data_IF_767750777292
#
_entry.id   IF_767750777292
#
_cell.length_a   1.000
_cell.length_b   1.000
_cell.length_c   1.000
_cell.angle_alpha   90.00
_cell.angle_beta   90.00
_cell.angle_gamma   90.00
#
_symmetry.space_group_name_H-M   'P 1'
#
loop_
_entity.id
_entity.type
_entity.pdbx_description
1 polymer ?
#
# COMPACT_ATOMS: atom_id res chain seq x y z
N UNK A 1 13.23 9.84 5.47
CA UNK A 1 12.08 11.13 5.79
C UNK A 1 10.72 9.40 5.88
N UNK A 2 10.03 9.67 7.32
CA UNK A 2 9.26 9.04 7.40
C UNK A 2 8.23 8.66 6.44
N UNK A 3 7.82 7.56 5.85
CA UNK A 3 6.44 6.65 4.76
C UNK A 3 5.49 7.60 5.48
N UNK A 4 4.11 7.18 4.75
CA UNK A 4 2.93 7.32 5.68
C UNK A 4 2.29 6.19 6.49
N UNK A 5 2.82 5.15 5.61
CA UNK A 5 2.74 3.58 6.59
C UNK A 5 3.60 3.93 7.76
N UNK A 6 4.86 4.09 7.53
CA UNK A 6 5.56 4.33 8.89
C UNK A 6 5.30 4.88 10.08
N UNK A 7 4.87 6.09 9.59
CA UNK A 7 3.04 7.06 10.65
C UNK A 7 2.65 6.31 11.31
N UNK A 8 1.73 5.24 10.58
CA UNK A 8 0.46 5.03 10.98
C UNK A 8 1.14 3.74 11.90
N UNK A 9 1.96 2.51 11.44
CA UNK A 9 2.75 1.84 12.41
C UNK A 9 3.13 2.24 13.39
N UNK A 10 3.83 3.26 13.50
CA UNK A 10 4.11 4.05 14.72
C UNK A 10 3.28 4.10 15.66
N UNK A 11 2.38 4.80 15.31
CA UNK A 11 1.00 5.18 15.55
C UNK A 11 0.14 4.07 16.59
N UNK A 12 -0.08 3.22 15.82
CA UNK A 12 -0.77 2.19 15.98
C UNK A 12 0.08 1.09 16.97
N UNK A 13 1.65 1.44 17.14
CA UNK A 13 2.61 0.88 17.84
C UNK A 13 2.09 1.23 19.58
N UNK A 14 2.50 2.48 19.42
CA UNK A 14 2.35 3.61 20.69
C UNK A 14 0.69 3.73 21.11
N UNK A 15 -0.24 3.08 20.37
CA UNK A 15 -1.73 2.87 20.74
C UNK A 15 -1.97 1.74 20.82
N UNK A 16 -1.36 0.73 21.27
CA UNK A 16 -1.23 -0.65 21.37
C UNK A 16 -0.11 -0.62 22.79
N UNK A 17 0.46 0.09 23.26
CA UNK A 17 1.79 0.13 24.57
C UNK A 17 2.82 -0.64 23.79
N UNK A 18 2.94 -1.37 22.54
CA UNK A 18 3.53 -2.14 22.37
C UNK A 18 5.13 -1.64 21.77
N UNK A 19 6.01 -2.51 22.52
CA UNK A 19 7.98 -2.31 21.86
C UNK A 19 7.77 -3.12 20.63
N UNK A 20 8.81 -2.38 19.97
CA UNK A 20 8.89 -3.31 18.35
C UNK A 20 9.33 -4.23 18.23
N UNK A 21 9.87 -4.68 19.09
CA UNK A 21 9.98 -6.34 19.53
C UNK A 21 8.52 -6.87 19.68
N UNK A 22 7.70 -6.45 20.23
CA UNK A 22 6.17 -7.11 20.44
C UNK A 22 5.41 -7.31 19.24
N UNK A 23 5.50 -6.30 18.93
CA UNK A 23 4.94 -6.00 16.88
C UNK A 23 5.72 -6.58 16.08
N UNK A 24 6.83 -6.74 16.30
CA UNK A 24 7.24 -8.08 15.17
C UNK A 24 7.07 -9.37 15.43
N UNK A 25 7.31 -9.84 16.70
CA UNK A 25 6.58 -10.89 16.88
C UNK A 25 5.09 -11.20 16.39
N UNK A 26 4.06 -10.36 16.70
CA UNK A 26 3.06 -10.00 16.48
C UNK A 26 2.66 -10.25 15.03
N UNK A 27 3.34 -9.56 14.00
CA UNK A 27 2.95 -9.08 12.92
C UNK A 27 4.37 -10.92 12.26
N UNK A 28 4.71 -11.53 13.11
CA UNK A 28 6.03 -12.09 12.78
C UNK A 28 7.12 -11.75 11.41
N UNK A 29 7.68 -10.80 11.35
CA UNK A 29 8.52 -9.73 11.01
C UNK A 29 9.89 -10.13 11.96
N UNK A 30 11.13 -9.81 11.58
CA UNK A 30 12.42 -9.29 12.35
C UNK A 30 11.59 -7.82 12.75
N UNK A 31 12.23 -7.66 13.64
CA UNK A 31 12.25 -5.98 14.69
C UNK A 31 12.80 -4.76 13.45
N UNK A 32 14.19 -5.38 13.02
CA UNK A 32 14.96 -5.00 11.77
C UNK A 32 13.89 -4.47 10.73
N UNK A 33 12.93 -5.13 10.16
CA UNK A 33 12.10 -4.51 9.06
C UNK A 33 11.38 -4.62 9.36
N UNK A 34 10.49 -3.86 11.22
CA UNK A 34 9.57 -3.03 10.68
C UNK A 34 9.92 -1.90 11.11
N UNK A 35 11.33 -1.44 11.75
CA UNK A 35 12.19 -0.44 11.94
C UNK A 35 12.29 0.16 10.65
N UNK A 36 12.44 -0.48 9.67
CA UNK A 36 12.98 -0.12 8.47
C UNK A 36 11.78 0.36 7.66
N UNK A 37 10.52 -0.27 8.00
CA UNK A 37 9.44 0.22 7.32
C UNK A 37 9.09 1.55 8.25
N UNK A 38 8.82 2.22 9.62
CA UNK A 38 8.77 2.67 10.29
C UNK A 38 9.80 4.18 9.76
N UNK A 39 10.90 3.87 9.68
CA UNK A 39 11.65 4.90 9.41
C UNK A 39 11.56 5.45 7.67
N UNK A 40 11.14 4.86 7.31
CA UNK A 40 10.42 4.88 5.33
C UNK A 40 12.13 4.66 4.46
N UNK A 41 13.18 3.81 5.00
CA UNK A 41 14.36 3.40 4.81
C UNK A 41 13.67 1.75 3.63
N UNK A 42 12.69 1.46 3.64
CA UNK A 42 12.15 0.20 2.80
C UNK A 42 10.49 0.17 3.07
N UNK A 43 10.30 -0.15 1.73
CA UNK A 43 8.93 0.35 1.01
C UNK A 43 8.36 -1.42 1.78
N UNK A 44 7.27 -1.55 1.95
CA UNK A 44 6.23 -2.46 2.60
C UNK A 44 6.36 -3.94 1.46
N UNK A 45 6.43 -4.98 1.17
CA UNK A 45 5.64 -5.66 0.44
C UNK A 45 4.03 -5.66 -0.10
N UNK A 46 3.58 -6.33 -0.81
CA UNK A 46 1.94 -5.99 -0.92
C UNK A 46 1.82 -7.13 0.00
N UNK A 47 0.93 -6.98 0.27
CA UNK A 47 -0.34 -7.39 1.57
C UNK A 47 0.30 -7.02 2.65
N UNK A 48 1.27 -6.45 3.40
CA UNK A 48 1.51 -5.95 4.45
C UNK A 48 0.67 -5.16 5.31
N UNK A 49 -0.44 -4.22 4.95
CA UNK A 49 -0.79 -3.92 5.37
C UNK A 49 -2.07 -4.56 5.63
N UNK A 50 -2.57 -5.70 4.78
CA UNK A 50 -3.58 -6.73 5.68
C UNK A 50 -3.07 -7.56 6.06
N UNK A 51 -1.60 -7.60 6.62
CA UNK A 51 -1.28 -8.43 7.68
C UNK A 51 -1.31 -8.01 9.01
N UNK A 52 -0.95 -6.48 9.06
CA UNK A 52 -1.51 -5.72 10.08
C UNK A 52 -2.68 -5.17 10.16
N UNK A 53 -3.70 -5.26 9.07
CA UNK A 53 -4.99 -5.10 9.61
C UNK A 53 -5.12 -6.71 10.51
N UNK A 54 -4.94 -7.35 9.88
CA UNK A 54 -5.50 -8.52 10.78
C UNK A 54 -4.94 -9.06 12.31
N UNK A 55 -3.57 -8.48 12.38
CA UNK A 55 -3.12 -8.61 13.91
C UNK A 55 -3.61 -7.95 14.18
N UNK A 56 -3.91 -6.63 14.11
CA UNK A 56 -4.42 -5.65 15.37
C UNK A 56 -6.05 -5.48 15.19
N UNK A 57 -6.10 -6.06 14.15
CA UNK A 57 -7.98 -6.31 13.80
C UNK A 57 -8.65 -4.78 13.99
N UNK A 58 -7.90 -4.64 12.85
CA UNK A 58 -7.75 -2.48 12.36
C UNK A 58 -9.74 -2.66 11.95
N UNK A 59 -10.66 -2.07 12.72
CA UNK A 59 -11.90 -1.38 11.31
C UNK A 59 -11.49 -0.50 11.04
N UNK A 60 -12.77 -0.59 9.93
CA UNK A 60 -13.15 0.65 9.19
C UNK A 60 -12.27 1.69 9.02
N UNK A 61 -11.80 2.68 9.32
CA UNK A 61 -11.09 4.07 9.05
C UNK A 61 -10.03 3.79 9.11
N UNK A 62 -9.30 3.15 10.38
CA UNK A 62 -8.44 2.39 10.90
C UNK A 62 -7.35 1.63 9.49
N UNK A 63 -8.51 0.51 8.88
CA UNK A 63 -8.03 -0.21 8.18
C UNK A 63 -8.41 -0.08 6.74
N UNK A 64 -8.92 1.22 6.43
CA UNK A 64 -8.74 2.49 5.64
C UNK A 64 -7.50 3.05 5.55
N UNK A 65 -7.24 3.79 6.32
CA UNK A 65 -6.07 4.25 6.50
C UNK A 65 -4.22 3.63 6.29
N UNK A 66 -4.65 2.67 7.09
CA UNK A 66 -3.62 1.67 6.48
C UNK A 66 -3.22 0.99 5.03
N UNK A 67 -4.26 1.03 4.41
CA UNK A 67 -3.95 0.74 2.86
C UNK A 67 -4.12 1.90 2.03
N UNK A 68 -4.42 2.82 2.99
CA UNK A 68 -4.07 3.82 1.78
C UNK A 68 -2.87 4.58 2.27
N UNK A 69 -1.91 4.49 3.30
CA UNK A 69 -1.06 5.00 3.92
C UNK A 69 0.33 3.72 3.10
N UNK A 70 -0.01 2.60 2.81
CA UNK A 70 0.46 1.85 2.25
C UNK A 70 0.80 1.54 0.77
N UNK A 71 -0.18 2.14 0.36
CA UNK A 71 -0.38 2.35 -1.41
C UNK A 71 0.40 3.89 -1.98
N UNK A 72 0.00 4.72 -0.81
CA UNK A 72 1.40 5.63 -0.99
C UNK A 72 2.62 5.96 -0.36
N UNK A 73 2.95 4.63 -0.01
CA UNK A 73 4.27 4.03 0.15
C UNK A 73 5.07 3.48 -0.93
N UNK A 74 4.15 2.91 -1.80
CA UNK A 74 4.58 2.00 -2.93
C UNK A 74 4.98 2.63 -3.78
N UNK A 75 5.85 2.01 -4.35
CA UNK A 75 7.01 2.33 -5.66
C UNK A 75 6.32 1.87 -6.79
N UNK A 76 6.31 0.43 -6.45
CA UNK A 76 5.67 -0.61 -7.93
C UNK A 76 4.84 -1.17 -7.50
N UNK A 77 3.71 -1.32 -8.10
CA UNK A 77 2.33 -2.22 -7.92
C UNK A 77 2.33 -3.44 -8.83
N UNK A 78 2.29 -4.24 -8.26
CA UNK A 78 2.24 -5.59 -9.03
C UNK A 78 0.81 -6.27 -8.99
N UNK A 79 0.74 -6.67 -10.89
CA UNK A 79 -0.75 -7.07 -11.26
C UNK A 79 -1.12 -8.77 -11.73
N UNK A 80 -1.38 -9.54 -11.08
CA UNK A 80 -1.61 -10.52 -11.37
C UNK A 80 -2.99 -10.93 -12.48
N UNK A 81 -2.76 -11.50 -13.61
CA UNK A 81 -3.46 -11.28 -14.88
C UNK A 81 -3.79 -12.65 -15.26
N UNK A 82 -5.38 -13.25 -14.78
CA UNK A 82 -5.11 -15.15 -14.85
C UNK A 82 -5.50 -15.34 -16.37
N UNK A 83 -5.74 -14.47 -17.27
CA UNK A 83 -6.48 -14.37 -18.73
C UNK A 83 -5.89 -13.76 -19.86
N UNK A 84 -5.48 -14.30 -20.78
CA UNK A 84 -4.90 -13.55 -22.03
C UNK A 84 -5.33 -12.29 -22.54
N UNK A 85 -6.63 -12.08 -22.15
CA UNK A 85 -7.05 -10.59 -22.33
C UNK A 85 -6.63 -9.73 -21.13
N UNK A 86 -7.02 -10.12 -19.43
CA UNK A 86 -6.18 -9.59 -18.72
C UNK A 86 -4.71 -8.87 -19.15
N UNK A 87 -3.72 -9.83 -19.51
CA UNK A 87 -2.39 -10.03 -19.42
C UNK A 87 -2.03 -8.81 -20.30
N UNK A 88 -2.90 -8.84 -21.46
CA UNK A 88 -2.82 -7.55 -22.53
C UNK A 88 -3.07 -6.60 -22.15
N UNK A 89 -4.23 -6.39 -21.77
CA UNK A 89 -4.68 -4.96 -20.84
C UNK A 89 -3.85 -4.43 -20.01
N UNK A 90 -3.63 -5.32 -18.98
CA UNK A 90 -2.50 -5.15 -17.86
C UNK A 90 -1.31 -4.32 -18.21
N UNK A 91 -0.30 -5.53 -19.50
CA UNK A 91 0.58 -4.85 -20.52
C UNK A 91 0.53 -3.78 -21.21
N UNK A 92 -0.55 -3.50 -21.99
CA UNK A 92 -1.04 -1.88 -22.35
C UNK A 92 -1.02 -0.89 -21.19
N UNK A 93 -1.73 -0.84 -20.04
CA UNK A 93 -1.38 -0.02 -19.27
C UNK A 93 -0.05 0.50 -18.67
N UNK A 94 0.41 -0.53 -18.06
CA UNK A 94 1.75 -0.59 -17.65
C UNK A 94 2.67 -0.07 -18.74
N UNK A 95 2.69 -0.23 -20.02
CA UNK A 95 3.54 0.71 -20.89
C UNK A 95 2.97 1.90 -21.05
N UNK A 96 1.84 2.09 -21.29
CA UNK A 96 1.21 3.57 -21.62
C UNK A 96 1.17 4.74 -20.35
N UNK A 97 1.24 3.63 -19.14
CA UNK A 97 1.26 4.52 -17.43
C UNK A 97 2.82 4.78 -17.79
N UNK A 98 3.79 4.18 -17.85
CA UNK A 98 5.27 4.08 -17.85
C UNK A 98 5.75 5.06 -18.73
N UNK A 99 5.52 5.08 -19.33
CA UNK A 99 5.91 6.43 -21.22
C UNK A 99 5.33 7.23 -20.89
N UNK A 100 4.08 7.66 -19.94
CA UNK A 100 3.18 8.54 -19.98
C UNK A 100 2.68 9.30 -18.69
N UNK A 101 3.25 9.04 -17.07
CA UNK A 101 3.42 9.09 -15.88
C UNK A 101 3.41 10.65 -15.76
N UNK A 102 5.21 10.75 -16.60
CA UNK A 102 5.80 11.75 -16.47
C UNK A 102 5.03 13.49 -17.09
N UNK A 103 4.28 12.67 -18.15
CA UNK A 103 3.26 13.34 -18.88
C UNK A 103 1.78 14.05 -18.83
N UNK A 104 1.29 12.88 -17.75
CA UNK A 104 0.29 13.57 -17.33
C UNK A 104 0.38 14.99 -16.44
N UNK A 105 -1.25 15.34 -16.80
CA UNK A 105 -1.34 16.67 -16.06
C UNK A 105 -2.24 15.82 -14.90
N UNK A 106 -1.92 16.73 -13.72
CA UNK A 106 -2.89 16.24 -12.24
C UNK A 106 -4.62 16.01 -12.64
N UNK A 107 -4.98 16.91 -13.58
CA UNK A 107 -6.61 16.98 -14.18
C UNK A 107 -6.89 15.47 -14.99
N UNK A 108 -5.51 14.69 -15.75
CA UNK A 108 -5.64 13.70 -16.57
C UNK A 108 -5.70 12.39 -15.87
N UNK A 109 -4.97 12.64 -14.50
CA UNK A 109 -4.70 11.51 -13.64
C UNK A 109 -5.59 11.27 -12.56
N UNK A 110 -6.73 12.28 -12.20
CA UNK A 110 -7.66 12.93 -11.20
C UNK A 110 -9.25 12.08 -11.93
N UNK A 111 -8.70 12.53 -13.76
CA UNK A 111 -10.07 11.75 -14.51
C UNK A 111 -9.91 10.21 -15.03
N UNK A 112 -8.77 9.45 -14.95
CA UNK A 112 -8.41 7.93 -14.38
C UNK A 112 -8.62 7.44 -13.22
N UNK A 113 -8.91 8.10 -12.26
CA UNK A 113 -8.91 7.62 -11.15
C UNK A 113 -10.76 7.60 -10.79
N UNK A 114 -11.16 8.41 -11.13
CA UNK A 114 -12.91 8.58 -11.68
C UNK A 114 -13.07 7.54 -12.34
N UNK A 115 -12.65 7.08 -13.86
CA UNK A 115 -13.02 5.82 -14.52
C UNK A 115 -12.93 4.81 -13.72
N UNK A 116 -11.88 4.16 -13.22
CA UNK A 116 -11.44 2.99 -12.32
C UNK A 116 -12.12 3.29 -11.06
N UNK A 117 -12.69 4.01 -10.26
CA UNK A 117 -13.33 4.23 -9.31
C UNK A 117 -14.66 3.76 -9.89
N UNK A 118 -15.57 4.38 -11.11
CA UNK A 118 -16.89 3.54 -11.09
C UNK A 118 -17.08 2.29 -11.82
N UNK A 119 -16.13 1.68 -12.10
CA UNK A 119 -16.63 -0.43 -12.04
C UNK A 119 -16.65 -0.78 -10.79
N UNK A 120 -16.54 -0.23 -9.72
CA UNK A 120 -16.62 -0.76 -8.10
C UNK A 120 -18.49 -0.51 -7.48
N UNK A 121 -19.05 -0.40 -8.42
CA UNK A 121 -20.68 -0.12 -8.44
C UNK A 121 -21.55 -0.87 -9.16
N UNK A 122 -21.02 -2.11 -9.96
CA UNK A 122 -22.01 -2.99 -10.40
C UNK A 122 -21.88 -4.05 -9.52
#
# INVERSE_FOLDING_TARGET
MTTEIGKELRKLRIDQDERLYDMSHRLEKSSAFISAVERGSKSPPLGFEELVIAAYQLASDAADAMRRAADRSRKAFTIEAQTPLERDAAGLMARRMSSKMDALSPDELEKILAILRKGECD
#
